data_IF_235987129650
#
_entry.id   IF_235987129650
#
_cell.length_a   1.000
_cell.length_b   1.000
_cell.length_c   1.000
_cell.angle_alpha   90.00
_cell.angle_beta   90.00
_cell.angle_gamma   90.00
#
_symmetry.space_group_name_H-M   'P 1'
#
loop_
_entity.id
_entity.type
_entity.pdbx_description
1 polymer ?
#
# COMPACT_ATOMS: atom_id res chain seq x y z
N UNK A 1 -24.53 19.67 -22.97
CA UNK A 1 -23.29 18.92 -23.33
C UNK A 1 -22.16 19.95 -22.99
N UNK A 2 -21.62 19.25 -21.25
CA UNK A 2 -19.99 19.55 -20.74
C UNK A 2 -19.44 18.93 -21.59
N UNK A 3 -18.62 20.36 -22.14
CA UNK A 3 -17.16 19.52 -22.36
C UNK A 3 -15.78 19.15 -21.30
N UNK A 4 -15.96 17.67 -21.57
CA UNK A 4 -14.97 17.20 -20.70
C UNK A 4 -13.47 17.93 -20.84
N UNK A 5 -13.03 18.69 -19.83
CA UNK A 5 -11.35 18.98 -20.29
C UNK A 5 -10.51 18.14 -19.96
N UNK A 6 -9.94 17.44 -20.32
CA UNK A 6 -8.88 16.62 -19.82
C UNK A 6 -7.88 17.34 -20.07
N UNK A 7 -7.24 17.56 -18.68
CA UNK A 7 -6.08 17.97 -18.26
C UNK A 7 -5.07 17.61 -18.32
N UNK A 8 -4.14 17.87 -18.88
CA UNK A 8 -2.61 17.02 -19.64
C UNK A 8 -1.88 16.12 -18.76
N UNK A 9 -1.60 14.62 -18.68
CA UNK A 9 -1.05 14.54 -17.95
C UNK A 9 0.80 14.60 -18.41
N UNK A 10 1.54 15.17 -18.12
CA UNK A 10 2.61 15.04 -18.36
C UNK A 10 2.87 14.18 -19.98
N UNK A 11 3.33 14.57 -20.71
CA UNK A 11 3.54 13.98 -21.86
C UNK A 11 4.84 12.84 -21.60
N UNK A 12 5.46 12.70 -20.83
CA UNK A 12 6.77 11.62 -20.74
C UNK A 12 5.92 10.55 -20.69
N UNK A 13 4.97 10.01 -20.08
CA UNK A 13 4.14 8.59 -19.56
C UNK A 13 3.62 8.19 -20.99
N UNK A 14 3.16 9.08 -22.16
CA UNK A 14 2.25 8.77 -23.33
C UNK A 14 3.20 8.25 -24.82
N UNK A 15 5.16 8.65 -24.65
CA UNK A 15 5.62 8.27 -25.59
C UNK A 15 6.13 7.06 -25.67
N UNK A 16 5.76 5.59 -24.99
CA UNK A 16 6.19 4.63 -25.08
C UNK A 16 5.53 3.30 -25.84
N UNK A 17 4.75 4.12 -26.74
CA UNK A 17 3.65 3.21 -27.85
C UNK A 17 4.08 3.85 -29.53
N UNK A 18 4.96 3.73 -30.27
CA UNK A 18 5.76 3.98 -31.33
C UNK A 18 6.89 4.47 -31.47
N UNK A 19 7.41 3.68 -32.38
CA UNK A 19 8.68 4.15 -33.13
C UNK A 19 10.32 3.96 -32.81
N UNK A 20 10.37 2.81 -32.84
CA UNK A 20 12.11 2.37 -32.70
C UNK A 20 13.03 4.12 -33.02
N UNK A 21 12.99 5.03 -32.30
CA UNK A 21 14.45 5.48 -32.73
C UNK A 21 15.38 5.60 -31.21
N UNK A 22 16.30 5.15 -31.07
CA UNK A 22 17.59 5.40 -30.01
C UNK A 22 17.42 6.54 -29.78
N UNK A 23 17.00 7.18 -28.53
CA UNK A 23 17.24 8.54 -28.01
C UNK A 23 17.43 7.87 -26.96
N UNK A 24 18.58 8.18 -26.80
CA UNK A 24 19.31 8.61 -25.81
C UNK A 24 18.30 8.90 -24.31
N UNK A 25 18.27 7.64 -23.16
CA UNK A 25 17.12 8.34 -21.76
C UNK A 25 17.15 9.73 -21.30
N UNK A 26 16.12 9.97 -22.05
CA UNK A 26 16.20 11.74 -20.99
C UNK A 26 16.65 11.37 -19.72
N UNK A 27 17.30 12.23 -18.98
CA UNK A 27 17.64 11.68 -17.46
C UNK A 27 16.03 11.80 -17.07
N UNK A 28 16.43 10.10 -16.30
CA UNK A 28 14.58 10.68 -15.51
C UNK A 28 14.49 11.32 -15.14
N UNK A 29 13.46 11.90 -14.72
CA UNK A 29 12.45 13.04 -13.64
C UNK A 29 12.94 12.68 -12.26
N UNK A 30 13.83 12.58 -11.89
CA UNK A 30 14.21 11.89 -10.17
C UNK A 30 13.54 12.78 -9.13
N UNK A 31 12.72 14.09 -8.96
CA UNK A 31 11.68 14.25 -8.21
C UNK A 31 10.14 13.77 -8.01
N UNK A 32 9.99 13.23 -6.94
CA UNK A 32 8.73 13.32 -6.22
C UNK A 32 7.84 14.11 -6.97
N UNK A 33 6.72 13.66 -6.95
CA UNK A 33 5.77 14.39 -7.27
C UNK A 33 4.54 14.42 -6.40
N UNK A 34 3.59 15.82 -6.05
CA UNK A 34 2.48 15.73 -5.55
C UNK A 34 1.58 16.33 -5.96
N UNK A 35 0.24 15.71 -6.91
CA UNK A 35 -0.74 16.37 -7.35
C UNK A 35 -1.89 16.19 -6.42
N UNK A 36 -2.91 17.11 -6.89
CA UNK A 36 -4.37 17.04 -6.35
C UNK A 36 -5.11 17.16 -7.14
N UNK A 37 -6.37 15.79 -7.07
CA UNK A 37 -7.14 15.88 -8.28
C UNK A 37 -8.51 16.93 -8.45
N UNK A 38 -8.93 17.33 -9.62
CA UNK A 38 -9.14 18.26 -10.30
C UNK A 38 -10.43 18.79 -8.97
N UNK A 39 -10.75 18.19 -8.53
CA UNK A 39 -11.81 18.02 -7.55
C UNK A 39 -11.48 18.87 -6.06
N UNK A 40 -10.11 18.61 -5.97
CA UNK A 40 -9.24 19.40 -4.63
C UNK A 40 -9.26 18.62 -3.50
N UNK A 41 -10.00 17.50 -3.81
CA UNK A 41 -10.39 16.37 -2.43
C UNK A 41 -9.29 15.22 -2.16
N UNK A 42 -8.40 14.60 -3.29
CA UNK A 42 -7.62 13.64 -3.16
C UNK A 42 -5.94 14.00 -3.62
N UNK A 43 -5.23 13.42 -2.81
CA UNK A 43 -4.20 13.50 -2.91
C UNK A 43 -3.47 12.30 -3.70
N UNK A 44 -2.82 12.23 -4.75
CA UNK A 44 -1.36 11.35 -5.16
C UNK A 44 -0.60 12.31 -4.88
N UNK A 45 0.41 11.01 -4.15
CA UNK A 45 2.22 11.38 -4.07
C UNK A 45 2.29 10.32 -5.25
N UNK A 46 3.41 10.54 -6.43
CA UNK A 46 4.26 9.52 -7.04
C UNK A 46 5.34 9.99 -7.07
N UNK A 47 6.18 8.64 -6.87
CA UNK A 47 7.84 8.41 -6.87
C UNK A 47 8.04 9.01 -7.85
N UNK A 48 10.03 9.40 -8.43
CA UNK A 48 10.26 9.41 -9.64
C UNK A 48 11.20 8.12 -9.68
N UNK A 49 10.90 7.76 -10.80
CA UNK A 49 11.66 6.04 -11.73
C UNK A 49 13.24 6.08 -10.99
N UNK A 50 13.59 5.44 -10.18
CA UNK A 50 14.68 4.96 -10.09
C UNK A 50 15.41 5.32 -7.99
N UNK A 51 14.06 6.03 -7.61
CA UNK A 51 14.27 6.78 -6.35
C UNK A 51 14.16 5.60 -5.00
N UNK A 52 14.83 5.48 -4.15
CA UNK A 52 14.54 5.06 -2.93
C UNK A 52 14.18 5.82 -2.27
N UNK A 53 12.88 5.45 -1.68
CA UNK A 53 11.82 6.50 -1.38
C UNK A 53 11.84 6.07 0.24
N UNK A 54 11.98 7.60 1.35
CA UNK A 54 12.05 7.33 2.77
C UNK A 54 10.93 8.09 2.92
N UNK A 55 9.29 7.74 2.32
CA UNK A 55 8.39 8.28 2.37
C UNK A 55 7.88 8.68 4.35
N UNK A 56 7.75 9.78 4.71
CA UNK A 56 6.93 10.30 5.87
C UNK A 56 5.14 10.58 5.46
N UNK A 57 3.89 9.86 5.94
CA UNK A 57 3.03 10.97 6.02
C UNK A 57 2.33 11.60 7.24
N UNK A 58 2.49 12.88 7.87
CA UNK A 58 1.77 12.74 8.85
C UNK A 58 0.65 13.93 8.95
N UNK A 59 -0.23 13.49 9.98
CA UNK A 59 -1.25 15.09 10.25
C UNK A 59 -0.61 16.05 10.61
N UNK A 60 -1.31 17.15 10.00
CA UNK A 60 -1.09 18.49 10.92
C UNK A 60 -2.55 19.26 11.09
N UNK A 61 -2.46 19.68 12.48
CA UNK A 61 -3.45 20.10 13.14
C UNK A 61 -4.75 20.86 12.15
N UNK A 62 -6.07 19.95 12.21
CA UNK A 62 -6.96 20.35 11.28
C UNK A 62 -7.12 21.78 12.04
N UNK A 63 -7.46 22.87 10.78
CA UNK A 63 -7.82 23.95 11.31
C UNK A 63 -9.52 23.92 11.15
N UNK A 64 -10.89 24.65 10.86
CA UNK A 64 -12.06 24.84 10.56
C UNK A 64 -12.33 24.75 9.00
N UNK A 65 -12.81 23.15 8.89
CA UNK A 65 -12.41 23.06 7.57
C UNK A 65 -11.71 22.82 6.24
N UNK A 66 -10.58 22.59 6.85
CA UNK A 66 -9.53 22.04 6.88
C UNK A 66 -8.56 20.79 7.06
N UNK A 67 -7.73 20.31 6.60
CA UNK A 67 -6.66 18.71 6.55
C UNK A 67 -5.46 19.17 6.30
N UNK A 68 -4.72 19.54 7.49
CA UNK A 68 -3.13 19.61 6.76
C UNK A 68 -2.77 18.36 6.98
N UNK A 69 -1.57 18.05 5.84
CA UNK A 69 -1.37 16.74 5.58
C UNK A 69 0.43 16.89 5.14
N UNK A 70 1.48 16.60 6.16
CA UNK A 70 2.70 17.00 5.35
C UNK A 70 3.18 15.72 4.62
N UNK A 71 4.06 15.51 3.28
CA UNK A 71 4.88 14.63 3.01
C UNK A 71 6.43 15.31 3.07
N UNK A 72 7.11 14.06 3.88
CA UNK A 72 8.42 14.26 3.67
C UNK A 72 9.56 13.26 3.27
N UNK A 73 10.31 13.43 2.67
CA UNK A 73 10.65 12.16 2.13
C UNK A 73 12.71 12.55 1.82
N UNK A 74 13.11 12.01 1.58
CA UNK A 74 14.81 11.91 1.74
C UNK A 74 14.86 12.64 0.08
N UNK A 75 14.19 12.02 -0.58
CA UNK A 75 14.45 12.91 -2.27
C UNK A 75 13.34 14.05 -2.03
N UNK A 76 14.21 15.09 -3.02
CA UNK A 76 13.17 15.72 -3.60
C UNK A 76 11.20 16.11 -3.76
N UNK A 77 10.75 16.67 -3.46
CA UNK A 77 9.51 16.82 -3.54
C UNK A 77 8.88 17.69 -4.39
N UNK A 78 8.22 17.76 -5.61
CA UNK A 78 7.77 18.85 -6.10
C UNK A 78 6.23 19.00 -5.98
N UNK A 79 5.77 20.35 -5.16
CA UNK A 79 4.53 20.86 -5.05
C UNK A 79 3.79 21.03 -6.06
N UNK A 80 2.82 20.32 -6.33
CA UNK A 80 1.87 20.46 -7.74
C UNK A 80 1.10 21.51 -7.74
N UNK A 81 0.41 22.20 -8.81
CA UNK A 81 -0.19 23.28 -8.83
C UNK A 81 -1.17 23.34 -7.51
N UNK A 82 -1.94 24.37 -6.76
CA UNK A 82 -2.62 24.80 -6.12
C UNK A 82 -2.58 23.81 -4.50
N UNK A 83 -2.86 24.35 -3.50
CA UNK A 83 -3.27 23.92 -1.96
C UNK A 83 -2.09 22.93 -1.35
N UNK A 84 -1.11 23.02 -2.46
CA UNK A 84 0.31 21.97 -1.47
C UNK A 84 1.54 23.28 -1.90
N UNK A 85 2.14 23.23 -0.44
CA UNK A 85 3.24 24.36 -0.70
C UNK A 85 4.50 23.84 -0.09
N UNK A 86 5.68 23.98 -0.67
CA UNK A 86 6.95 23.89 0.50
C UNK A 86 7.33 24.94 1.52
N UNK A 87 6.83 24.39 2.69
CA UNK A 87 6.65 25.83 3.71
C UNK A 87 8.27 26.47 3.94
N UNK A 88 9.49 25.70 3.73
CA UNK A 88 10.93 26.27 3.30
C UNK A 88 11.26 25.82 2.12
N UNK A 89 11.40 27.15 1.01
CA UNK A 89 12.20 27.23 -0.31
C UNK A 89 13.57 26.31 0.09
N UNK A 90 14.56 26.29 1.20
CA UNK A 90 15.40 25.96 1.33
C UNK A 90 15.25 24.26 1.82
N UNK A 91 14.20 23.27 1.75
CA UNK A 91 14.15 21.85 1.74
C UNK A 91 13.01 21.45 1.35
N UNK A 92 13.19 20.93 -0.33
CA UNK A 92 12.86 20.29 -1.14
C UNK A 92 12.16 19.03 -1.16
N UNK A 93 12.48 18.73 0.60
CA UNK A 93 12.15 17.33 0.30
C UNK A 93 10.94 17.15 1.46
N UNK A 94 9.87 18.18 1.82
CA UNK A 94 8.91 18.56 2.25
C UNK A 94 8.01 19.60 1.78
N UNK A 95 6.70 18.93 1.47
CA UNK A 95 5.90 19.56 0.98
C UNK A 95 4.17 19.27 2.06
N UNK A 96 3.67 20.14 2.18
CA UNK A 96 2.10 20.51 3.10
C UNK A 96 1.42 20.60 1.83
N UNK A 97 0.05 20.18 2.31
CA UNK A 97 -0.94 19.98 1.47
C UNK A 97 -2.55 20.40 2.31
N UNK A 98 -3.16 21.42 1.92
CA UNK A 98 -4.20 21.54 2.60
C UNK A 98 -5.71 20.82 1.57
N UNK A 99 -6.31 20.06 2.43
CA UNK A 99 -7.25 19.21 1.75
C UNK A 99 -8.30 19.84 2.71
N UNK A 100 -9.76 20.29 1.88
CA UNK A 100 -11.09 20.50 2.47
C UNK A 100 -11.68 19.31 3.29
N UNK A 101 -11.89 19.33 4.02
CA UNK A 101 -13.08 18.53 5.16
C UNK A 101 -14.61 18.93 5.14
N UNK A 102 -15.26 18.80 3.91
CA UNK A 102 -16.10 19.46 3.44
C UNK A 102 -17.64 18.16 4.19
N UNK A 103 -16.81 17.02 4.15
CA UNK A 103 -17.71 15.80 4.47
C UNK A 103 -16.69 14.97 5.55
N UNK A 104 -16.84 14.03 6.13
CA UNK A 104 -15.95 12.68 6.31
C UNK A 104 -15.62 11.83 5.71
N UNK A 105 -16.46 11.84 4.44
CA UNK A 105 -16.14 10.74 3.08
C UNK A 105 -14.93 11.47 1.82
N UNK A 106 -14.76 12.46 2.05
CA UNK A 106 -14.01 13.27 1.12
C UNK A 106 -12.69 13.64 1.13
N UNK A 107 -12.02 13.05 0.55
CA UNK A 107 -10.13 13.32 0.03
C UNK A 107 -9.41 11.83 0.45
N UNK A 108 -9.16 11.34 -0.53
CA UNK A 108 -7.84 10.09 -0.78
C UNK A 108 -6.79 10.45 -0.56
N UNK A 109 -6.28 10.21 0.23
CA UNK A 109 -4.39 10.08 -0.15
C UNK A 109 -4.15 8.67 -0.88
N UNK A 110 -3.37 8.94 -1.76
CA UNK A 110 -3.03 7.76 -2.47
C UNK A 110 -1.56 8.17 -2.97
N UNK A 111 -0.78 6.93 -2.32
CA UNK A 111 1.03 6.65 -1.98
C UNK A 111 1.16 6.07 -3.66
N UNK A 112 2.12 6.42 -4.46
CA UNK A 112 2.77 5.23 -4.99
C UNK A 112 4.53 5.65 -5.13
N UNK A 113 5.10 4.47 -4.47
CA UNK A 113 6.34 4.64 -4.64
C UNK A 113 7.42 4.25 -5.62
N UNK A 114 6.58 3.33 -6.27
CA UNK A 114 6.98 3.14 -7.66
C UNK A 114 8.09 1.99 -8.08
N UNK A 115 9.97 2.32 -7.89
CA UNK A 115 10.46 1.34 -8.37
C UNK A 115 12.00 1.87 -7.50
N UNK A 116 12.63 0.49 -6.76
CA UNK A 116 13.48 0.52 -5.50
C UNK A 116 13.18 0.22 -4.37
N UNK A 117 13.99 -0.04 -3.62
CA UNK A 117 13.58 -0.93 -2.10
C UNK A 117 13.51 0.36 -1.15
N UNK A 118 11.93 1.06 -1.06
CA UNK A 118 11.09 1.87 -0.56
C UNK A 118 10.87 1.71 1.01
N UNK A 119 10.50 2.43 2.06
CA UNK A 119 10.32 3.16 3.39
C UNK A 119 9.63 3.86 3.25
N UNK A 120 8.07 3.42 3.76
CA UNK A 120 6.96 4.21 3.97
C UNK A 120 6.10 4.33 5.25
N UNK A 121 6.42 5.18 5.94
CA UNK A 121 5.38 5.31 7.26
C UNK A 121 4.42 6.08 7.29
N UNK A 122 3.26 5.93 8.23
CA UNK A 122 2.22 6.88 7.92
C UNK A 122 0.92 6.13 9.23
N UNK A 123 0.50 7.37 10.50
CA UNK A 123 -0.71 6.98 11.00
C UNK A 123 -1.50 8.34 10.58
N UNK A 124 -1.70 9.12 9.46
CA UNK A 124 -2.24 10.01 9.12
C UNK A 124 -3.44 9.53 8.61
N UNK A 125 -4.84 9.52 9.15
CA UNK A 125 -6.00 9.49 8.69
C UNK A 125 -6.74 9.97 7.38
N UNK A 126 -7.05 9.03 6.42
CA UNK A 126 -7.91 8.87 5.20
C UNK A 126 -6.75 8.58 3.99
N UNK A 127 -5.48 8.41 4.53
CA UNK A 127 -4.46 7.19 3.26
C UNK A 127 -5.49 6.24 2.80
N UNK A 128 -5.91 6.18 1.68
CA UNK A 128 -6.53 4.50 1.11
C UNK A 128 -5.85 4.01 0.31
N UNK A 129 -4.93 4.61 -0.10
CA UNK A 129 -4.20 3.41 -0.92
C UNK A 129 -2.24 3.91 -0.50
N UNK A 130 -1.63 2.58 -0.80
CA UNK A 130 -0.39 2.92 -0.76
C UNK A 130 0.31 1.50 -1.86
N UNK A 131 0.94 2.09 -2.53
CA UNK A 131 1.70 0.53 -3.68
C UNK A 131 3.17 1.51 -3.29
N UNK A 132 3.63 0.01 -2.72
CA UNK A 132 5.27 0.27 -2.97
C UNK A 132 5.74 -0.05 -4.54
N UNK A 133 5.34 -1.39 -4.91
CA UNK A 133 5.84 -1.24 -6.77
C UNK A 133 6.51 -2.29 -7.15
N UNK A 134 8.29 -1.88 -7.76
CA UNK A 134 9.26 -2.92 -7.65
C UNK A 134 10.24 -2.66 -6.55
N UNK A 135 10.64 -3.99 -5.88
CA UNK A 135 11.59 -3.90 -5.40
C UNK A 135 11.21 -4.12 -3.79
N UNK A 136 12.24 -4.31 -2.92
CA UNK A 136 12.28 -4.54 -1.48
C UNK A 136 11.55 -3.88 -0.09
N UNK A 137 9.98 -3.19 -0.34
CA UNK A 137 9.72 -2.14 0.19
C UNK A 137 9.37 -2.61 1.86
N UNK A 138 9.44 -1.50 2.33
CA UNK A 138 8.85 -1.85 3.99
C UNK A 138 7.58 -0.52 4.00
N UNK A 139 6.31 -0.79 3.92
CA UNK A 139 4.97 0.33 4.37
C UNK A 139 4.51 -0.29 5.79
N UNK A 140 4.55 0.55 6.78
CA UNK A 140 3.89 0.77 8.02
C UNK A 140 2.82 1.86 7.50
N UNK A 141 1.89 1.52 7.54
CA UNK A 141 0.13 2.23 7.17
C UNK A 141 -1.12 1.45 7.85
N UNK A 142 -0.81 1.87 9.31
CA UNK A 142 -2.18 1.45 10.04
C UNK A 142 -2.94 2.04 9.42
N UNK A 143 -3.11 3.28 9.44
CA UNK A 143 -4.32 3.79 8.84
C UNK A 143 -4.62 3.60 7.49
N UNK A 144 -4.18 3.23 6.73
CA UNK A 144 -4.53 3.12 5.09
C UNK A 144 -5.36 2.11 5.33
N UNK A 145 -6.44 2.31 4.03
CA UNK A 145 -7.56 1.15 3.79
C UNK A 145 -6.82 -0.16 3.04
N UNK A 146 -6.06 0.18 2.05
CA UNK A 146 -5.45 -0.68 1.17
C UNK A 146 -3.74 -0.52 1.23
N UNK A 147 -2.76 -2.08 1.18
CA UNK A 147 -1.74 -1.63 1.07
C UNK A 147 -1.59 -2.76 0.43
N UNK A 148 -0.33 -2.39 -1.01
CA UNK A 148 -0.19 -3.37 -1.94
C UNK A 148 1.69 -3.15 -1.78
N UNK A 149 2.30 -3.85 -1.78
CA UNK A 149 3.52 -4.15 -1.76
C UNK A 149 3.83 -4.17 -3.61
N UNK A 150 3.78 -5.26 -3.98
CA UNK A 150 3.84 -5.41 -5.59
C UNK A 150 4.86 -6.25 -6.11
N UNK A 151 5.94 -6.36 -6.90
CA UNK A 151 7.11 -7.16 -7.17
C UNK A 151 8.43 -7.26 -5.96
N UNK A 152 8.94 -8.48 -6.23
CA UNK A 152 10.18 -8.65 -5.48
C UNK A 152 9.18 -8.46 -3.63
N UNK A 153 10.15 -8.82 -2.60
CA UNK A 153 9.93 -9.14 -1.76
C UNK A 153 9.47 -8.07 -0.29
N UNK A 154 8.19 -7.97 -0.16
CA UNK A 154 7.43 -6.63 0.59
C UNK A 154 7.61 -7.05 2.09
N UNK A 155 7.50 -6.03 2.96
CA UNK A 155 6.92 -5.83 4.43
C UNK A 155 6.15 -4.80 4.59
N UNK A 156 4.62 -5.64 4.97
CA UNK A 156 3.66 -4.44 4.68
C UNK A 156 3.07 -5.02 6.29
N UNK A 157 2.29 -3.84 7.12
CA UNK A 157 2.37 -3.80 8.09
C UNK A 157 0.69 -2.63 8.22
N UNK A 158 -0.35 -3.06 8.87
CA UNK A 158 -1.59 -2.52 8.53
C UNK A 158 -2.66 -2.41 7.42
N UNK A 159 -3.28 -1.71 7.45
CA UNK A 159 -3.92 -1.80 6.09
C UNK A 159 -5.56 -2.65 7.10
N UNK A 160 -6.76 -1.98 6.20
CA UNK A 160 -7.65 -3.16 6.46
C UNK A 160 -7.67 -4.12 5.23
N UNK A 161 -6.82 -3.90 4.24
CA UNK A 161 -6.77 -4.54 2.96
C UNK A 161 -5.33 -4.49 2.52
N UNK A 162 -4.60 -6.11 2.84
CA UNK A 162 -3.34 -5.65 2.32
C UNK A 162 -2.85 -6.89 0.41
N UNK A 163 -1.85 -6.65 0.14
CA UNK A 163 -1.53 -7.62 -0.92
C UNK A 163 -0.05 -7.93 -1.10
N UNK A 164 0.46 -8.52 -0.71
CA UNK A 164 2.01 -8.87 -1.06
C UNK A 164 2.32 -8.44 -2.50
N UNK A 165 2.15 -9.48 -2.89
CA UNK A 165 2.45 -9.37 -4.81
C UNK A 165 3.22 -11.12 -5.26
N UNK A 166 4.25 -10.35 -6.24
CA UNK A 166 4.87 -11.35 -6.36
C UNK A 166 6.54 -11.19 -5.77
N UNK A 167 6.63 -12.56 -5.20
CA UNK A 167 8.03 -12.35 -3.89
C UNK A 167 7.78 -13.15 -2.55
N UNK A 168 8.45 -13.39 -1.88
CA UNK A 168 8.40 -13.36 -0.42
C UNK A 168 8.02 -12.97 0.40
N UNK A 169 6.60 -12.16 0.84
CA UNK A 169 5.94 -11.27 1.58
C UNK A 169 6.20 -11.62 2.88
N UNK A 170 6.11 -10.52 3.60
CA UNK A 170 5.70 -10.61 5.04
C UNK A 170 4.57 -9.70 5.45
N UNK A 171 3.09 -10.35 5.45
CA UNK A 171 2.13 -9.32 6.41
C UNK A 171 2.06 -9.37 7.27
N UNK A 172 1.59 -8.38 8.03
CA UNK A 172 1.18 -8.12 9.72
C UNK A 172 0.32 -7.06 9.75
N UNK A 173 -1.02 -8.16 10.07
CA UNK A 173 -2.19 -7.39 10.37
C UNK A 173 -2.39 -6.64 11.59
N UNK A 174 -3.21 -6.12 12.50
CA UNK A 174 -3.66 -5.55 13.94
C UNK A 174 -4.69 -6.40 14.24
N UNK A 175 -5.57 -5.71 15.21
CA UNK A 175 -6.86 -6.16 16.03
C UNK A 175 -7.86 -5.71 15.07
N UNK A 176 -8.31 -5.94 13.49
CA UNK A 176 -9.18 -5.44 13.48
C UNK A 176 -9.62 -7.00 12.18
N UNK A 177 -10.42 -6.78 12.08
CA UNK A 177 -10.67 -7.59 10.85
C UNK A 177 -10.51 -7.38 9.20
N UNK A 178 -9.30 -8.38 8.85
CA UNK A 178 -9.09 -7.52 7.70
C UNK A 178 -9.09 -9.01 6.48
N UNK A 179 -8.52 -8.33 5.13
CA UNK A 179 -8.75 -9.03 4.17
C UNK A 179 -6.60 -8.83 3.64
N UNK A 180 -6.12 -10.40 3.88
CA UNK A 180 -4.50 -10.58 3.61
C UNK A 180 -4.33 -11.33 2.39
N UNK A 181 -3.80 -11.01 1.52
CA UNK A 181 -3.39 -11.73 0.25
C UNK A 181 -1.97 -11.46 0.30
N UNK A 182 -1.13 -13.15 -0.20
CA UNK A 182 0.27 -13.18 0.10
C UNK A 182 0.37 -12.93 -1.82
N UNK A 183 0.00 -13.90 -2.49
CA UNK A 183 0.51 -13.70 -3.72
C UNK A 183 0.96 -14.81 -4.33
N UNK A 184 2.35 -14.38 -5.17
CA UNK A 184 3.33 -15.78 -5.29
C UNK A 184 4.45 -15.38 -4.56
N UNK A 185 4.98 -16.80 -4.23
CA UNK A 185 6.43 -16.80 -3.48
C UNK A 185 5.96 -17.25 -1.83
N UNK A 186 7.12 -17.82 -1.20
CA UNK A 186 6.75 -18.05 0.04
C UNK A 186 6.33 -17.38 1.15
N UNK A 187 5.21 -16.88 1.61
CA UNK A 187 5.04 -15.78 2.03
C UNK A 187 4.55 -16.06 3.44
N UNK A 188 4.76 -15.24 4.19
CA UNK A 188 4.64 -15.49 5.92
C UNK A 188 3.54 -13.96 6.26
N UNK A 189 2.19 -14.33 7.20
CA UNK A 189 1.49 -13.45 6.69
C UNK A 189 0.91 -13.77 8.90
N UNK A 190 0.90 -12.90 9.06
CA UNK A 190 0.34 -13.01 10.49
C UNK A 190 -0.72 -12.05 10.67
N UNK A 191 -2.37 -12.55 10.93
CA UNK A 191 -2.96 -11.66 10.94
C UNK A 191 -3.55 -11.45 12.32
N UNK A 192 -3.42 -11.46 13.20
CA UNK A 192 -3.15 -10.90 14.93
C UNK A 192 -4.14 -11.55 15.04
N UNK A 193 -5.30 -10.08 14.81
CA UNK A 193 -7.09 -10.38 16.00
C UNK A 193 -7.76 -9.84 15.12
N UNK A 194 -8.99 -9.57 15.39
CA UNK A 194 -10.28 -9.92 14.27
C UNK A 194 -10.82 -11.03 13.63
N UNK A 195 -11.51 -10.94 12.97
CA UNK A 195 -12.10 -11.91 12.24
C UNK A 195 -11.63 -12.02 10.75
N UNK A 196 -10.63 -12.23 10.48
CA UNK A 196 -9.61 -12.23 9.21
C UNK A 196 -10.24 -13.16 7.93
N UNK A 197 -9.99 -12.60 6.88
CA UNK A 197 -10.05 -13.26 5.70
C UNK A 197 -8.89 -12.99 4.59
N UNK A 198 -7.49 -14.80 5.12
CA UNK A 198 -6.27 -14.62 4.20
C UNK A 198 -6.62 -15.70 3.38
N UNK A 199 -5.69 -15.43 1.95
CA UNK A 199 -5.45 -16.38 0.97
C UNK A 199 -3.83 -16.25 0.99
N UNK A 200 -3.26 -17.25 1.19
CA UNK A 200 -1.73 -16.97 1.28
C UNK A 200 -1.39 -17.37 -0.54
N UNK A 201 -1.42 -18.31 -1.16
CA UNK A 201 -1.93 -17.78 -2.34
C UNK A 201 -0.84 -19.13 -3.36
N UNK A 202 0.22 -18.55 -3.98
CA UNK A 202 0.98 -19.87 -4.80
C UNK A 202 2.60 -19.74 -3.60
N UNK A 203 2.78 -20.99 -3.43
CA UNK A 203 4.18 -21.32 -2.92
C UNK A 203 3.80 -22.07 -1.22
N UNK A 204 5.24 -21.90 -1.14
CA UNK A 204 5.24 -22.90 0.58
C UNK A 204 4.99 -21.82 1.48
N UNK A 205 3.57 -21.48 1.86
CA UNK A 205 3.41 -20.07 2.63
C UNK A 205 3.28 -20.49 4.16
N UNK A 206 3.57 -19.81 4.75
CA UNK A 206 3.01 -19.90 6.78
C UNK A 206 2.00 -18.62 6.63
N UNK A 207 0.76 -18.98 7.87
CA UNK A 207 -0.15 -18.47 7.83
C UNK A 207 -0.81 -18.42 9.45
N UNK A 208 -0.80 -17.41 9.89
CA UNK A 208 -1.09 -17.37 11.47
C UNK A 208 -2.35 -16.65 11.59
N UNK A 209 -3.99 -16.90 11.89
CA UNK A 209 -5.02 -16.02 11.90
C UNK A 209 -4.95 -15.41 13.31
N UNK A 210 -4.91 -16.04 14.66
CA UNK A 210 -4.49 -15.64 15.92
C UNK A 210 -5.47 -15.21 16.39
N UNK A 211 -6.34 -14.70 17.11
CA UNK A 211 -7.52 -14.47 17.64
C UNK A 211 -8.85 -13.57 16.94
N UNK A 212 -10.26 -14.67 16.94
CA UNK A 212 -11.10 -14.52 16.21
C UNK A 212 -11.36 -15.61 15.41
N UNK A 213 -12.68 -15.51 14.86
CA UNK A 213 -12.96 -16.69 13.92
C UNK A 213 -12.97 -16.25 12.70
N UNK A 214 -11.57 -16.81 11.75
CA UNK A 214 -10.95 -16.68 10.93
C UNK A 214 -11.20 -17.43 9.76
N UNK A 215 -10.96 -16.89 8.68
CA UNK A 215 -11.11 -17.93 7.49
C UNK A 215 -9.54 -17.83 6.86
N UNK A 216 -8.87 -18.77 6.71
CA UNK A 216 -7.68 -18.97 6.09
C UNK A 216 -7.42 -20.56 5.15
N UNK A 217 -6.83 -19.58 3.75
CA UNK A 217 -6.37 -20.75 2.96
C UNK A 217 -5.37 -20.30 2.50
N UNK A 218 -4.40 -21.44 2.38
CA UNK A 218 -2.69 -21.64 2.35
C UNK A 218 -2.88 -21.56 0.88
N UNK A 219 -3.11 -22.37 -0.57
CA UNK A 219 -3.19 -22.16 -1.51
C UNK A 219 -2.48 -23.29 -1.96
N UNK A 220 -1.92 -23.01 -3.34
CA UNK A 220 -1.16 -24.11 -4.17
C UNK A 220 0.51 -23.75 -3.47
N UNK A 221 0.98 -25.07 -2.83
CA UNK A 221 2.22 -25.13 -2.17
C UNK A 221 2.40 -26.56 -1.25
N UNK A 222 3.24 -26.29 -0.44
CA UNK A 222 3.04 -27.41 0.86
C UNK A 222 3.26 -26.14 1.82
N UNK A 223 2.10 -26.13 2.69
CA UNK A 223 1.76 -24.70 2.99
C UNK A 223 1.43 -25.20 5.10
N UNK A 224 1.70 -24.13 5.76
CA UNK A 224 1.59 -24.52 7.43
C UNK A 224 0.44 -23.33 7.37
N UNK A 225 -0.93 -23.58 8.25
CA UNK A 225 -1.65 -23.14 8.47
C UNK A 225 -2.16 -22.98 10.08
N UNK A 226 -2.11 -21.85 10.65
CA UNK A 226 -2.20 -22.00 12.00
C UNK A 226 -3.71 -21.07 12.56
N UNK A 227 -4.76 -21.72 12.55
CA UNK A 227 -6.36 -20.90 13.36
C UNK A 227 -6.09 -19.84 14.55
N UNK A 228 -4.99 -20.50 15.13
CA UNK A 228 -4.90 -20.10 16.87
C UNK A 228 -6.06 -19.92 17.77
N UNK A 229 -6.94 -19.29 18.08
CA UNK A 229 -8.30 -18.87 18.84
C UNK A 229 -9.06 -18.12 18.39
N UNK A 230 -10.37 -19.04 18.46
CA UNK A 230 -11.34 -18.67 17.88
C UNK A 230 -12.13 -20.42 16.99
N UNK A 231 -13.01 -19.96 16.58
CA UNK A 231 -13.78 -21.08 15.38
C UNK A 231 -13.57 -20.75 14.01
N UNK A 232 -12.27 -21.39 14.08
CA UNK A 232 -11.45 -21.06 12.53
C UNK A 232 -11.93 -22.01 11.03
N UNK A 233 -11.53 -21.23 10.17
CA UNK A 233 -11.84 -22.35 8.94
C UNK A 233 -10.84 -22.41 8.43
N UNK A 234 -10.12 -23.41 8.26
CA UNK A 234 -8.83 -23.70 7.38
C UNK A 234 -9.14 -24.36 6.37
N UNK A 235 -8.37 -24.05 4.91
CA UNK A 235 -8.09 -24.84 3.93
C UNK A 235 -6.79 -25.06 3.66
N UNK A 236 -6.13 -26.36 3.50
CA UNK A 236 -4.83 -25.82 2.76
C UNK A 236 -4.57 -25.71 1.17
N UNK A 237 -5.50 -26.79 0.44
CA UNK A 237 -5.14 -26.73 -1.03
C UNK A 237 -4.39 -27.67 -1.62
N UNK A 238 -4.23 -27.35 -2.89
CA UNK A 238 -3.23 -28.14 -3.55
C UNK A 238 -1.51 -28.48 -2.49
N UNK A 239 -1.28 -29.85 -2.09
CA UNK A 239 0.21 -29.41 -2.14
C UNK A 239 0.07 -30.79 -0.27
N UNK A 240 1.03 -30.52 0.11
CA UNK A 240 1.01 -31.22 1.46
C UNK A 240 1.17 -30.24 3.12
N UNK A 241 0.03 -30.14 3.11
CA UNK A 241 -0.18 -28.92 4.02
C UNK A 241 0.11 -29.15 5.56
N UNK A 242 0.29 -28.49 6.58
CA UNK A 242 0.18 -28.63 7.76
C UNK A 242 -0.65 -28.10 8.70
N UNK A 243 -2.02 -28.62 9.19
CA UNK A 243 -3.28 -27.35 9.75
C UNK A 243 -3.51 -27.70 10.74
N UNK A 244 -3.59 -26.83 11.99
CA UNK A 244 -4.01 -26.61 13.08
C UNK A 244 -4.75 -25.17 13.50
N UNK A 245 -5.81 -26.18 13.75
CA UNK A 245 -7.31 -25.17 14.13
C UNK A 245 -6.84 -24.00 15.17
N UNK A 246 -6.12 -24.87 16.38
CA UNK A 246 -5.92 -24.80 17.83
C UNK A 246 -7.27 -24.83 18.78
N UNK A 247 -7.21 -24.27 19.37
CA UNK A 247 -8.27 -24.57 20.29
C UNK A 247 -9.44 -23.93 20.05
N UNK A 248 -10.76 -24.55 20.59
CA UNK A 248 -12.43 -24.09 20.12
C UNK A 248 -12.86 -24.79 18.80
N UNK A 249 -13.40 -24.71 18.02
CA UNK A 249 -14.46 -25.65 16.96
C UNK A 249 -14.15 -25.18 15.66
N UNK A 250 -13.16 -25.70 15.09
CA UNK A 250 -12.26 -25.15 13.66
C UNK A 250 -13.27 -26.44 12.55
N UNK A 251 -12.75 -25.69 11.53
CA UNK A 251 -13.27 -26.77 10.70
C UNK A 251 -12.21 -26.45 9.06
N UNK A 252 -11.72 -27.74 9.42
CA UNK A 252 -10.27 -28.22 8.42
C UNK A 252 -10.82 -29.40 7.26
N UNK A 253 -10.49 -28.45 6.10
CA UNK A 253 -10.48 -28.82 4.93
C UNK A 253 -8.87 -29.18 3.83
N UNK A 254 -8.68 -30.33 3.96
CA UNK A 254 -7.03 -30.59 3.19
C UNK A 254 -7.85 -30.49 1.50
#
# INVERSE_FOLDING_TARGET
>A
MRELRVISVSSAVLALLAIGLTAAPAAADTAATISIDGDGRSVTHLAGSGQVNELQVTPMGAGTGVRRVAFNDEVPIRAGEQHCVQPDPNDATRVVCELPTADASSGEIRILLGDGDDEFFTDAPGVSVVHGGSGNDQLHAHSAHTVIGGQDDDMLMGGVVMHGGDGMDHLMGDDRGQVLTGGRGADHIEAHGGADTVHAGFGDDHVTGGSGDDFLSGGFGDDTVHGDSGNDTLLGGPGKDVLSGGPDTDTILW
#
